data_IF_061214009481
#
_entry.id   IF_061214009481
#
_cell.length_a   1.000
_cell.length_b   1.000
_cell.length_c   1.000
_cell.angle_alpha   90.00
_cell.angle_beta   90.00
_cell.angle_gamma   90.00
#
_symmetry.space_group_name_H-M   'P 1'
#
loop_
_entity.id
_entity.type
_entity.pdbx_description
1 polymer ?
#
# COMPACT_ATOMS: atom_id res chain seq x y z
N UNK A 1 -32.29 53.57 45.72
CA UNK A 1 -32.40 52.58 44.62
C UNK A 1 -31.09 52.34 44.32
N UNK A 2 -30.27 50.73 44.52
CA UNK A 2 -29.23 50.26 43.67
C UNK A 2 -29.63 48.82 43.13
N UNK A 3 -29.50 48.60 41.53
CA UNK A 3 -29.52 47.52 40.93
C UNK A 3 -28.51 46.72 41.31
N UNK A 4 -28.44 45.24 41.46
CA UNK A 4 -27.47 44.60 41.58
C UNK A 4 -27.40 43.93 40.94
N UNK A 5 -26.39 43.82 39.46
CA UNK A 5 -26.70 42.90 38.32
C UNK A 5 -26.35 41.33 38.90
N UNK A 6 -26.32 40.51 39.04
CA UNK A 6 -26.30 39.25 38.42
C UNK A 6 -25.35 38.58 37.43
N UNK A 7 -24.40 38.32 37.29
CA UNK A 7 -23.29 38.05 36.20
C UNK A 7 -22.88 36.21 36.45
N UNK A 8 -23.90 35.94 35.67
CA UNK A 8 -24.01 34.38 34.94
C UNK A 8 -22.68 33.89 34.72
N UNK A 9 -22.21 33.22 35.58
CA UNK A 9 -21.01 32.47 35.02
C UNK A 9 -21.80 31.44 34.42
N UNK A 10 -21.34 31.30 32.70
CA UNK A 10 -21.62 30.28 32.24
C UNK A 10 -20.24 29.39 32.66
N UNK A 11 -20.50 27.95 32.93
CA UNK A 11 -19.17 27.31 32.94
C UNK A 11 -19.48 26.79 31.89
N UNK A 12 -18.34 26.47 30.77
CA UNK A 12 -17.97 26.17 29.60
C UNK A 12 -16.93 24.75 29.96
N UNK A 13 -18.17 23.60 30.05
CA UNK A 13 -17.57 22.31 30.05
C UNK A 13 -16.61 22.25 28.59
N UNK A 14 -15.35 21.77 29.21
CA UNK A 14 -14.35 21.83 28.31
C UNK A 14 -14.30 20.22 27.87
N UNK A 15 -14.44 19.54 27.27
CA UNK A 15 -14.07 17.89 27.29
C UNK A 15 -13.03 17.34 27.59
N UNK A 16 -13.20 16.99 28.53
CA UNK A 16 -11.91 16.11 29.18
C UNK A 16 -10.43 15.49 28.30
N UNK A 17 -9.46 16.33 28.27
CA UNK A 17 -8.63 15.87 26.72
C UNK A 17 -8.10 14.66 27.99
N UNK A 18 -8.33 13.61 27.04
CA UNK A 18 -7.82 12.14 27.36
C UNK A 18 -6.22 12.35 26.61
N UNK A 19 -5.35 12.39 27.64
CA UNK A 19 -3.85 12.39 27.63
C UNK A 19 -3.52 10.92 27.00
N UNK A 20 -3.28 10.83 25.72
CA UNK A 20 -2.90 9.75 24.40
C UNK A 20 -1.85 8.95 25.46
N UNK A 21 -2.55 8.01 26.00
CA UNK A 21 -1.43 6.88 26.43
C UNK A 21 0.04 6.98 26.90
N UNK A 22 0.73 7.49 27.90
CA UNK A 22 1.82 7.28 27.76
C UNK A 22 3.31 6.38 26.58
N UNK A 23 3.71 6.86 25.87
CA UNK A 23 4.29 6.47 24.87
C UNK A 23 5.14 5.17 25.61
N UNK A 24 3.99 3.59 25.57
CA UNK A 24 4.90 2.99 26.27
C UNK A 24 6.33 2.77 25.47
N UNK A 25 7.54 2.44 26.03
CA UNK A 25 8.91 2.16 25.49
C UNK A 25 8.76 0.93 24.49
N UNK A 26 8.56 1.49 23.34
CA UNK A 26 8.46 0.58 22.31
C UNK A 26 10.01 -0.31 22.40
N UNK A 27 10.13 -1.28 23.36
CA UNK A 27 11.58 -1.69 23.23
C UNK A 27 11.26 -3.05 22.67
N UNK A 28 12.10 -4.16 22.99
CA UNK A 28 12.03 -5.42 22.30
C UNK A 28 10.88 -5.99 21.88
N UNK A 29 10.01 -5.80 22.71
CA UNK A 29 8.63 -6.34 22.69
C UNK A 29 7.74 -5.83 21.51
N UNK A 30 8.25 -4.65 21.33
CA UNK A 30 7.40 -3.58 20.02
C UNK A 30 6.38 -3.48 20.44
N UNK A 31 5.63 -2.53 19.79
CA UNK A 31 4.58 -2.02 20.13
C UNK A 31 3.47 -1.65 18.77
N UNK A 32 2.61 -0.94 18.89
CA UNK A 32 0.89 -0.30 18.65
C UNK A 32 1.66 0.36 17.14
N UNK A 33 0.83 0.58 16.55
CA UNK A 33 1.48 0.93 15.20
C UNK A 33 1.18 2.88 15.82
N UNK A 34 0.20 3.01 16.46
CA UNK A 34 0.26 4.49 16.85
C UNK A 34 1.15 4.81 18.44
N UNK A 35 1.74 3.66 18.95
CA UNK A 35 2.93 4.06 20.02
C UNK A 35 4.09 3.98 19.27
N UNK A 36 4.00 3.30 18.23
CA UNK A 36 5.29 2.96 17.21
C UNK A 36 5.92 4.40 16.51
N UNK A 37 4.76 5.07 15.99
CA UNK A 37 4.84 6.46 15.65
C UNK A 37 5.47 7.35 16.99
N UNK A 38 4.58 7.29 17.91
CA UNK A 38 4.73 8.29 19.01
C UNK A 38 6.18 8.03 19.49
N UNK A 39 6.62 6.66 19.30
CA UNK A 39 7.90 6.48 19.94
C UNK A 39 8.98 6.95 18.92
N UNK A 40 8.78 6.61 17.88
CA UNK A 40 9.75 7.84 16.98
C UNK A 40 9.95 9.06 16.97
N UNK A 41 8.64 9.83 16.89
CA UNK A 41 8.72 10.54 17.73
C UNK A 41 9.57 11.75 18.55
N UNK A 42 9.61 10.41 19.60
CA UNK A 42 10.36 10.63 21.25
C UNK A 42 11.54 10.68 20.94
N UNK A 43 12.33 9.57 19.99
CA UNK A 43 13.89 9.38 19.89
C UNK A 43 13.84 10.08 18.58
N UNK A 44 13.39 11.70 18.29
CA UNK A 44 13.70 12.66 17.31
C UNK A 44 13.70 11.90 15.80
N UNK A 45 13.00 10.84 15.40
CA UNK A 45 12.77 10.44 13.94
C UNK A 45 11.33 10.36 13.77
N UNK A 46 10.64 9.44 12.69
CA UNK A 46 9.24 9.04 12.40
C UNK A 46 9.88 7.82 11.93
N UNK A 47 8.44 7.37 11.66
CA UNK A 47 7.98 5.95 11.51
C UNK A 47 8.21 6.12 9.33
N UNK A 48 9.63 4.99 8.83
CA UNK A 48 9.90 5.18 7.75
C UNK A 48 8.40 4.65 6.69
N UNK A 49 8.72 5.25 5.52
CA UNK A 49 7.55 4.56 4.65
C UNK A 49 7.91 3.52 4.37
N UNK A 50 6.53 2.91 3.35
CA UNK A 50 6.85 1.60 2.80
C UNK A 50 8.30 1.42 2.12
N UNK A 51 8.96 2.42 0.89
CA UNK A 51 9.80 2.36 0.08
C UNK A 51 11.03 2.51 1.05
N UNK A 52 11.22 3.15 1.93
CA UNK A 52 12.23 3.27 3.20
C UNK A 52 12.38 1.51 3.52
N UNK A 53 11.79 1.69 4.38
CA UNK A 53 11.87 0.16 4.60
C UNK A 53 12.27 -1.15 3.73
N UNK A 54 11.70 -0.96 2.35
CA UNK A 54 12.01 -1.93 1.80
C UNK A 54 13.44 -1.74 1.29
N UNK A 55 13.98 -0.77 0.96
CA UNK A 55 14.98 0.09 1.17
C UNK A 55 15.72 -0.92 1.82
N UNK A 56 16.21 -0.26 3.04
CA UNK A 56 16.42 -0.91 4.76
C UNK A 56 16.69 -2.27 4.20
N UNK A 57 15.74 -3.17 3.71
CA UNK A 57 15.83 -4.16 3.61
C UNK A 57 16.54 -5.13 2.78
N UNK A 58 16.84 -4.55 1.61
CA UNK A 58 17.65 -4.26 0.58
C UNK A 58 18.61 -4.52 1.01
N UNK A 59 19.07 -3.31 1.71
CA UNK A 59 20.80 -3.03 2.20
C UNK A 59 20.84 -3.72 3.20
N UNK A 60 20.53 -4.43 4.01
CA UNK A 60 20.53 -5.30 5.23
C UNK A 60 20.58 -6.47 4.97
N UNK A 61 19.31 -6.91 4.57
CA UNK A 61 19.23 -8.45 4.61
C UNK A 61 18.81 -9.64 3.21
N UNK A 62 19.69 -9.08 1.97
CA UNK A 62 19.54 -9.57 0.99
C UNK A 62 21.52 -9.49 0.72
N UNK A 63 21.68 -10.53 -0.24
CA UNK A 63 23.11 -11.11 -0.45
C UNK A 63 24.27 -11.46 0.43
N UNK A 64 23.22 -12.06 1.64
CA UNK A 64 24.19 -13.06 1.92
C UNK A 64 24.19 -12.36 3.62
N UNK A 65 23.59 -11.40 3.79
CA UNK A 65 23.98 -10.38 4.86
C UNK A 65 22.94 -11.09 5.89
N UNK A 66 23.06 -11.26 7.18
CA UNK A 66 22.56 -11.58 8.40
C UNK A 66 22.54 -10.08 9.56
N UNK A 67 20.85 -9.98 9.42
CA UNK A 67 20.87 -8.75 10.92
C UNK A 67 19.80 -9.24 11.55
N UNK A 68 19.95 -8.68 12.95
CA UNK A 68 19.07 -9.46 13.96
C UNK A 68 17.30 -9.09 13.15
N UNK A 69 17.45 -7.68 12.43
CA UNK A 69 16.56 -7.07 11.89
C UNK A 69 15.70 -7.72 10.73
N UNK A 70 16.30 -9.12 10.55
CA UNK A 70 16.15 -9.81 9.04
C UNK A 70 14.83 -10.43 9.41
N UNK A 71 14.78 -11.11 10.68
CA UNK A 71 13.79 -12.31 11.04
C UNK A 71 12.58 -11.70 11.40
N UNK A 72 11.94 -10.53 11.05
CA UNK A 72 10.78 -9.39 11.83
C UNK A 72 9.97 -8.85 10.39
N UNK A 73 9.09 -7.97 10.92
CA UNK A 73 8.28 -7.06 10.16
C UNK A 73 8.22 -5.85 10.87
N UNK A 74 8.18 -4.82 10.21
CA UNK A 74 8.58 -2.97 10.98
C UNK A 74 6.80 -2.59 10.40
N UNK A 75 6.99 -1.67 11.06
CA UNK A 75 5.71 -0.93 10.72
C UNK A 75 5.83 0.01 10.20
N UNK A 76 5.45 0.42 8.79
CA UNK A 76 5.50 1.77 8.07
C UNK A 76 4.49 2.91 8.38
N UNK A 77 4.54 3.85 7.97
CA UNK A 77 4.33 5.45 7.93
C UNK A 77 3.01 5.27 7.22
N UNK A 78 2.56 4.25 6.49
CA UNK A 78 1.01 4.62 5.83
C UNK A 78 0.21 3.62 6.56
N UNK A 79 -1.27 4.52 6.79
CA UNK A 79 -2.62 3.94 7.32
C UNK A 79 -3.12 3.36 5.70
N UNK A 80 -3.51 1.91 6.13
CA UNK A 80 -4.41 1.55 5.29
C UNK A 80 -6.04 1.77 5.21
N UNK A 81 -6.49 1.79 7.23
CA UNK A 81 -7.85 2.15 7.29
C UNK A 81 -7.72 2.14 8.34
N UNK A 82 -9.42 3.00 9.56
CA UNK A 82 -8.85 2.89 10.87
C UNK A 82 -8.28 1.51 11.33
N UNK A 83 -8.23 0.44 11.16
CA UNK A 83 -8.21 -0.80 12.14
C UNK A 83 -6.53 -1.41 11.88
N UNK A 84 -6.31 -0.41 10.09
CA UNK A 84 -4.93 -1.61 9.85
C UNK A 84 -4.14 -0.68 9.47
N UNK A 85 -2.78 -0.67 9.14
CA UNK A 85 -1.59 -0.10 8.80
C UNK A 85 -0.62 -0.90 8.07
N UNK A 86 0.36 -0.17 7.39
CA UNK A 86 0.83 -1.44 6.50
C UNK A 86 2.54 -1.36 7.14
N UNK A 87 3.18 -3.25 6.90
CA UNK A 87 3.70 -2.58 7.72
C UNK A 87 5.16 -3.49 6.51
N UNK A 88 6.47 -4.11 6.57
CA UNK A 88 7.08 -4.64 5.50
C UNK A 88 7.95 -5.45 6.79
N UNK A 89 7.90 -6.67 5.66
CA UNK A 89 8.27 -8.02 6.39
C UNK A 89 10.27 -8.07 5.67
N UNK A 90 10.67 -7.88 6.72
CA UNK A 90 12.47 -7.84 6.66
C UNK A 90 12.54 -9.53 5.57
N UNK A 91 11.63 -10.80 6.63
CA UNK A 91 12.00 -11.73 6.49
C UNK A 91 12.00 -12.22 4.65
N UNK A 92 11.12 -11.71 3.53
CA UNK A 92 10.50 -11.68 2.48
C UNK A 92 10.88 -10.72 1.91
N UNK A 93 11.04 -9.34 2.47
CA UNK A 93 11.10 -7.84 1.60
C UNK A 93 9.52 -7.58 0.67
N UNK A 94 8.30 -8.21 1.79
CA UNK A 94 6.96 -7.91 1.34
C UNK A 94 6.60 -6.82 2.03
N UNK A 95 5.64 -5.99 1.34
CA UNK A 95 5.21 -5.34 2.55
C UNK A 95 3.42 -6.04 2.40
N UNK A 96 2.84 -5.74 3.96
CA UNK A 96 1.51 -6.32 3.76
C UNK A 96 0.66 -5.31 5.18
N UNK A 97 -0.64 -5.97 5.44
CA UNK A 97 -0.98 -4.78 6.15
C UNK A 97 -1.65 -5.79 7.26
N UNK A 98 -1.61 -5.11 8.47
CA UNK A 98 -1.50 -5.26 10.18
C UNK A 98 -2.65 -4.98 11.24
N UNK A 99 -3.51 -5.47 11.56
CA UNK A 99 -4.05 -4.76 13.01
C UNK A 99 -2.94 -3.85 13.95
N UNK A 100 -3.95 -2.56 13.77
CA UNK A 100 -2.64 -1.24 14.52
C UNK A 100 -2.18 -1.84 16.21
N UNK A 101 -3.14 -2.81 16.56
CA UNK A 101 -2.94 -3.39 17.54
C UNK A 101 -2.16 -4.42 17.96
N UNK A 102 -2.06 -5.01 16.74
CA UNK A 102 -0.81 -5.97 16.92
C UNK A 102 0.78 -5.32 17.16
N UNK A 103 1.58 -6.01 18.00
CA UNK A 103 3.07 -5.68 17.82
C UNK A 103 3.80 -6.14 17.21
N UNK A 104 4.51 -4.86 17.25
CA UNK A 104 5.63 -5.04 16.11
C UNK A 104 7.09 -4.41 16.38
N UNK A 105 8.57 -5.44 16.49
CA UNK A 105 9.77 -4.14 16.45
C UNK A 105 9.65 -3.24 15.86
N UNK A 106 10.26 -1.81 16.62
CA UNK A 106 10.20 -0.55 15.61
C UNK A 106 11.54 0.04 14.90
N UNK A 107 11.03 0.18 13.70
CA UNK A 107 12.28 0.59 13.02
C UNK A 107 12.07 2.45 12.74
N UNK A 108 13.24 3.31 13.50
CA UNK A 108 12.40 4.81 13.44
C UNK A 108 13.79 5.37 11.98
N UNK A 109 13.10 5.61 11.38
CA UNK A 109 13.69 6.55 9.84
C UNK A 109 14.28 8.06 10.36
N UNK A 110 15.21 8.40 9.97
CA UNK A 110 15.36 9.54 10.42
C UNK A 110 14.75 10.50 10.47
N UNK A 111 15.16 11.76 10.52
CA UNK A 111 14.06 13.12 10.65
C UNK A 111 14.06 13.60 9.01
N UNK A 112 13.45 13.18 8.50
CA UNK A 112 12.90 13.27 7.01
C UNK A 112 11.70 14.44 7.58
N UNK A 113 10.92 15.46 6.66
CA UNK A 113 10.26 16.41 6.78
C UNK A 113 8.84 15.58 7.29
N UNK A 114 8.30 15.76 7.97
CA UNK A 114 6.70 14.51 8.56
C UNK A 114 6.55 14.88 7.05
N UNK A 115 5.92 13.67 6.21
CA UNK A 115 5.00 13.39 5.43
C UNK A 115 4.17 14.42 4.78
N UNK A 116 4.91 15.46 4.25
CA UNK A 116 4.78 15.57 2.84
C UNK A 116 4.61 14.16 2.34
N UNK A 117 2.65 14.01 1.63
CA UNK A 117 2.61 13.01 1.01
C UNK A 117 3.27 13.58 -0.15
N UNK A 118 4.52 12.59 -0.48
CA UNK A 118 4.82 12.92 -1.79
C UNK A 118 4.25 12.96 -2.90
N UNK A 119 3.46 14.30 -2.92
CA UNK A 119 2.53 14.24 -4.39
C UNK A 119 3.56 13.93 -5.84
N UNK A 120 3.38 12.72 -6.22
CA UNK A 120 3.68 12.02 -6.53
C UNK A 120 4.24 12.75 -7.91
N UNK A 121 5.55 13.45 -7.72
CA UNK A 121 5.78 14.24 -8.80
C UNK A 121 6.01 13.57 -9.81
N UNK A 122 4.62 13.45 -11.07
CA UNK A 122 4.52 13.02 -12.07
C UNK A 122 6.48 12.95 -12.78
N UNK A 123 6.83 11.95 -12.33
CA UNK A 123 8.00 11.73 -12.90
C UNK A 123 8.03 12.24 -14.57
N UNK A 124 8.59 13.55 -14.91
CA UNK A 124 8.37 13.92 -16.25
C UNK A 124 8.72 12.46 -17.40
N UNK A 125 8.04 12.32 -17.91
CA UNK A 125 7.68 11.27 -19.14
C UNK A 125 8.49 11.20 -19.74
N UNK A 126 10.06 10.54 -19.43
CA UNK A 126 11.56 10.26 -19.94
C UNK A 126 10.42 9.37 -21.63
N UNK A 127 10.58 9.95 -22.38
CA UNK A 127 9.99 9.06 -23.41
C UNK A 127 10.49 7.51 -23.42
N UNK A 128 9.59 6.98 -22.70
CA UNK A 128 9.36 4.96 -23.24
C UNK A 128 9.19 4.96 -24.62
N UNK A 129 10.54 3.75 -24.86
CA UNK A 129 10.41 3.46 -25.89
C UNK A 129 8.85 2.33 -26.38
N UNK A 130 8.60 2.96 -27.89
CA UNK A 130 7.54 2.50 -27.60
C UNK A 130 7.14 0.50 -28.10
N UNK A 131 6.17 0.39 -26.96
CA UNK A 131 6.25 -0.94 -26.64
C UNK A 131 5.42 -1.56 -27.69
N UNK A 132 5.89 -3.15 -28.46
CA UNK A 132 5.62 -3.36 -29.38
C UNK A 132 4.41 -4.51 -28.52
N UNK A 133 3.00 -3.80 -28.90
CA UNK A 133 1.93 -4.43 -28.61
C UNK A 133 1.90 -6.07 -28.60
N UNK A 134 2.71 -6.73 -29.07
CA UNK A 134 2.59 -8.21 -29.46
C UNK A 134 2.73 -8.92 -28.23
N UNK A 135 3.94 -7.95 -27.09
CA UNK A 135 4.17 -8.76 -25.95
C UNK A 135 3.32 -8.63 -25.04
N UNK A 136 2.74 -7.48 -24.53
CA UNK A 136 1.58 -7.46 -23.62
C UNK A 136 0.45 -8.44 -23.78
N UNK A 137 -0.09 -8.75 -25.71
CA UNK A 137 -1.08 -9.84 -25.54
C UNK A 137 -0.77 -10.91 -25.48
N UNK A 138 0.76 -11.39 -25.16
CA UNK A 138 1.32 -12.70 -24.76
C UNK A 138 1.71 -13.17 -23.27
N UNK A 139 1.10 -12.20 -22.04
CA UNK A 139 1.13 -12.09 -21.50
C UNK A 139 2.97 -11.71 -20.73
N UNK A 140 3.63 -11.28 -21.50
CA UNK A 140 5.11 -11.11 -21.63
C UNK A 140 5.22 -9.76 -21.24
N UNK A 141 4.40 -9.08 -20.47
CA UNK A 141 4.80 -7.34 -19.88
C UNK A 141 4.62 -6.99 -18.46
N UNK A 142 5.18 -6.15 -18.00
CA UNK A 142 5.31 -5.17 -16.77
C UNK A 142 4.09 -4.64 -16.85
N UNK A 143 3.92 -4.27 -15.83
CA UNK A 143 2.89 -2.85 -15.75
C UNK A 143 2.45 -2.11 -15.93
N UNK A 144 3.85 -1.70 -16.34
CA UNK A 144 4.15 -0.31 -16.99
C UNK A 144 3.92 -0.01 -18.47
N UNK A 145 4.29 -1.51 -19.19
CA UNK A 145 3.87 -1.61 -20.53
C UNK A 145 2.67 -2.10 -20.97
N UNK A 146 1.70 -2.83 -19.52
CA UNK A 146 0.58 -2.86 -19.87
C UNK A 146 -0.37 -1.55 -20.10
N UNK A 147 -0.11 -0.84 -19.02
CA UNK A 147 -0.65 0.72 -18.84
C UNK A 147 -0.33 1.61 -20.35
N UNK A 148 1.13 1.43 -20.39
CA UNK A 148 1.36 2.58 -21.92
C UNK A 148 0.32 1.65 -23.08
N UNK A 149 0.72 0.41 -23.12
CA UNK A 149 0.08 -0.25 -24.33
C UNK A 149 -1.60 -0.19 -24.52
N UNK A 150 -2.37 -0.17 -23.12
CA UNK A 150 -3.29 0.34 -23.50
C UNK A 150 -3.93 2.02 -23.61
N UNK A 151 -2.82 3.07 -22.96
CA UNK A 151 -3.16 4.32 -23.28
C UNK A 151 -2.79 4.15 -24.78
N UNK A 152 -1.85 3.90 -25.33
CA UNK A 152 -1.75 4.04 -26.73
C UNK A 152 -2.76 3.46 -27.79
N UNK A 153 -4.01 2.74 -27.32
CA UNK A 153 -5.27 2.71 -27.91
C UNK A 153 -6.23 3.04 -27.96
N UNK A 154 -5.81 4.03 -26.77
CA UNK A 154 -7.01 5.54 -26.22
C UNK A 154 -7.50 4.38 -24.90
N UNK A 155 -7.47 3.73 -24.56
CA UNK A 155 -7.87 2.42 -23.34
C UNK A 155 -7.43 2.70 -22.37
N UNK A 156 -7.80 2.20 -21.28
CA UNK A 156 -6.83 1.88 -20.05
C UNK A 156 -6.91 0.61 -19.04
N UNK A 157 -6.46 0.79 -18.35
CA UNK A 157 -6.34 -0.89 -17.48
C UNK A 157 -7.62 -0.88 -16.82
N UNK A 158 -8.22 -2.09 -16.62
CA UNK A 158 -9.59 -2.72 -16.41
C UNK A 158 -9.36 -1.62 -14.22
N UNK A 159 -10.42 -1.48 -13.68
CA UNK A 159 -10.15 -1.40 -12.26
C UNK A 159 -11.06 -1.90 -12.10
N UNK A 160 -10.87 -2.64 -10.44
CA UNK A 160 -11.42 -3.72 -9.38
C UNK A 160 -12.64 -4.20 -9.86
N UNK A 161 -13.51 -3.22 -10.13
CA UNK A 161 -15.10 -3.69 -9.85
C UNK A 161 -15.32 -3.95 -11.19
N UNK A 162 -14.65 -3.24 -12.50
CA UNK A 162 -15.20 -3.22 -13.88
C UNK A 162 -14.65 -5.20 -14.35
N UNK A 163 -13.42 -5.34 -13.82
CA UNK A 163 -12.78 -6.78 -14.44
C UNK A 163 -13.83 -7.60 -13.69
N UNK A 164 -14.38 -7.91 -12.18
CA UNK A 164 -15.41 -8.67 -11.59
C UNK A 164 -16.44 -8.47 -12.83
N UNK A 165 -17.23 -7.49 -13.47
CA UNK A 165 -17.91 -7.59 -14.04
C UNK A 165 -17.91 -8.19 -15.59
N UNK A 166 -16.68 -7.89 -16.45
CA UNK A 166 -16.23 -8.54 -17.70
C UNK A 166 -16.03 -10.30 -17.19
N UNK A 167 -15.18 -10.29 -16.27
CA UNK A 167 -15.27 -11.84 -15.41
C UNK A 167 -16.38 -13.01 -15.49
N UNK A 168 -17.42 -12.25 -14.92
CA UNK A 168 -18.52 -12.11 -14.49
C UNK A 168 -19.21 -12.61 -16.44
N UNK A 169 -19.01 -11.75 -16.97
CA UNK A 169 -19.93 -12.02 -18.40
C UNK A 169 -19.45 -12.74 -19.37
N UNK A 170 -17.88 -13.01 -19.26
CA UNK A 170 -17.08 -14.17 -20.01
C UNK A 170 -17.01 -15.08 -19.64
N UNK A 171 -16.91 -15.57 -18.25
CA UNK A 171 -16.54 -16.77 -17.78
C UNK A 171 -17.64 -17.56 -17.02
N UNK A 172 -19.16 -17.37 -17.57
CA UNK A 172 -20.32 -17.85 -17.16
C UNK A 172 -20.93 -19.18 -17.26
N UNK A 173 -19.97 -20.42 -17.66
CA UNK A 173 -20.48 -21.62 -18.32
C UNK A 173 -19.81 -22.33 -17.89
N UNK A 174 -18.47 -22.52 -16.52
CA UNK A 174 -17.74 -23.32 -16.55
C UNK A 174 -16.69 -23.73 -17.84
N UNK A 175 -17.17 -23.60 -18.93
CA UNK A 175 -16.48 -23.22 -20.05
C UNK A 175 -15.08 -22.56 -19.87
N UNK A 176 -13.38 -23.00 -20.33
CA UNK A 176 -12.31 -22.12 -20.12
C UNK A 176 -12.07 -21.73 -21.38
N UNK A 177 -12.88 -20.74 -21.73
CA UNK A 177 -12.40 -19.78 -22.57
C UNK A 177 -10.57 -19.09 -22.73
N UNK A 178 -10.13 -19.20 -23.65
CA UNK A 178 -8.38 -18.63 -23.20
C UNK A 178 -8.86 -16.95 -22.56
N UNK A 179 -9.81 -16.61 -22.68
CA UNK A 179 -10.23 -15.42 -22.50
C UNK A 179 -10.06 -15.33 -20.07
N UNK A 180 -10.52 -16.74 -19.81
CA UNK A 180 -10.78 -16.63 -19.06
C UNK A 180 -9.65 -17.67 -17.93
N UNK A 181 -8.43 -17.89 -18.48
CA UNK A 181 -7.40 -18.60 -18.25
C UNK A 181 -5.98 -18.31 -17.98
N UNK A 182 -5.98 -16.76 -18.51
CA UNK A 182 -4.93 -15.72 -18.27
C UNK A 182 -5.16 -15.12 -17.20
N UNK A 183 -3.46 -14.20 -16.72
CA UNK A 183 -3.40 -13.45 -15.57
C UNK A 183 -3.14 -12.27 -16.21
N UNK A 184 -4.40 -11.12 -15.53
CA UNK A 184 -4.47 -10.19 -16.64
C UNK A 184 -3.55 -8.76 -15.61
N UNK A 185 -3.15 -7.70 -15.92
CA UNK A 185 -2.79 -6.26 -15.66
C UNK A 185 -4.44 -5.75 -15.15
N UNK A 186 -4.48 -5.29 -13.91
CA UNK A 186 -5.75 -4.31 -14.00
C UNK A 186 -4.66 -2.76 -13.12
N UNK A 187 -5.67 -1.90 -13.02
CA UNK A 187 -5.12 -0.95 -11.68
C UNK A 187 -4.15 -0.75 -11.16
N UNK A 188 -3.72 0.39 -11.14
CA UNK A 188 -3.07 0.34 -9.73
C UNK A 188 -3.29 -0.20 -8.37
N UNK A 189 -2.33 -0.57 -7.85
CA UNK A 189 -2.68 -0.85 -6.29
C UNK A 189 -2.02 0.71 -5.20
N UNK A 190 -2.74 0.16 -3.97
CA UNK A 190 -2.44 1.26 -3.12
C UNK A 190 -0.87 1.38 -2.97
N UNK A 191 -0.20 0.57 -3.02
CA UNK A 191 1.84 0.72 -3.22
C UNK A 191 2.12 0.89 -4.39
N UNK A 192 2.79 1.67 -4.51
CA UNK A 192 3.71 1.82 -5.81
C UNK A 192 4.40 1.10 -6.39
N UNK A 193 4.15 0.03 -5.63
CA UNK A 193 5.65 -0.97 -6.56
C UNK A 193 4.62 -2.67 -6.88
N UNK A 194 3.28 -2.08 -6.68
CA UNK A 194 2.40 -3.42 -7.09
C UNK A 194 1.24 -2.58 -7.75
N UNK A 195 1.15 -3.93 -8.37
CA UNK A 195 -0.47 -3.17 -9.06
C UNK A 195 -1.19 -4.55 -8.73
N UNK A 196 -2.12 -4.17 -9.28
CA UNK A 196 -3.74 -5.48 -8.85
C UNK A 196 -3.84 -6.31 -10.50
N UNK A 197 -3.39 -7.79 -10.16
CA UNK A 197 -3.24 -8.61 -11.64
C UNK A 197 -5.23 -9.68 -10.82
N UNK A 198 -5.55 -10.23 -11.91
CA UNK A 198 -6.69 -10.78 -11.69
C UNK A 198 -6.77 -11.60 -12.95
N UNK A 199 -7.34 -12.81 -11.96
CA UNK A 199 -8.22 -14.33 -12.99
C UNK A 199 -9.23 -14.52 -13.03
N UNK A 200 -9.83 -15.45 -14.06
CA UNK A 200 -11.13 -15.80 -13.94
C UNK A 200 -11.05 -17.66 -14.50
N UNK A 201 -9.98 -18.26 -13.39
CA UNK A 201 -9.87 -19.34 -13.34
C UNK A 201 -10.78 -20.11 -12.71
N UNK A 202 -11.72 -20.01 -12.49
CA UNK A 202 -12.84 -20.62 -11.74
C UNK A 202 -14.32 -20.43 -12.02
N UNK A 203 -15.32 -20.80 -11.92
CA UNK A 203 -16.67 -20.87 -11.82
C UNK A 203 -17.40 -20.16 -10.44
N UNK A 204 -16.25 -20.09 -9.40
CA UNK A 204 -16.78 -19.61 -7.76
C UNK A 204 -16.06 -17.86 -7.97
N UNK A 205 -15.58 -17.40 -9.42
CA UNK A 205 -15.53 -15.74 -9.71
C UNK A 205 -13.88 -15.37 -10.01
N UNK A 206 -13.28 -14.39 -9.95
CA UNK A 206 -12.79 -13.66 -10.14
C UNK A 206 -11.61 -13.74 -8.94
N UNK A 207 -10.54 -13.72 -9.08
CA UNK A 207 -9.44 -13.86 -8.17
C UNK A 207 -8.57 -12.47 -8.24
N UNK A 208 -8.57 -11.90 -7.19
CA UNK A 208 -6.89 -10.83 -7.34
C UNK A 208 -6.32 -10.70 -6.72
N UNK A 209 -4.67 -10.19 -7.33
CA UNK A 209 -4.14 -10.32 -6.07
C UNK A 209 -3.03 -9.32 -6.22
N UNK A 210 -2.18 -8.34 -5.55
CA UNK A 210 -1.35 -7.69 -5.34
C UNK A 210 -0.07 -8.49 -5.60
N UNK A 211 0.99 -7.47 -6.77
CA UNK A 211 1.40 -8.19 -7.40
C UNK A 211 2.46 -7.23 -7.70
N UNK A 212 4.02 -7.59 -8.09
CA UNK A 212 5.00 -6.63 -8.17
C UNK A 212 4.73 -5.94 -9.32
N UNK A 213 4.66 -4.83 -10.23
CA UNK A 213 4.94 -3.90 -11.33
C UNK A 213 6.04 -4.66 -12.39
N UNK A 214 6.85 -5.67 -11.93
CA UNK A 214 8.16 -6.00 -12.62
C UNK A 214 7.19 -7.21 -12.79
N UNK A 215 6.28 -8.25 -12.64
CA UNK A 215 6.13 -9.73 -12.83
C UNK A 215 5.65 -9.10 -14.11
N UNK A 216 5.18 -10.64 -15.13
CA UNK A 216 4.65 -10.53 -16.49
C UNK A 216 3.30 -11.23 -16.47
N UNK A 217 2.67 -10.28 -16.90
CA UNK A 217 1.31 -10.82 -17.04
C UNK A 217 0.60 -10.35 -18.27
N UNK A 218 -0.23 -10.16 -18.83
CA UNK A 218 -1.39 -10.41 -19.86
C UNK A 218 -1.92 -8.56 -19.73
N UNK A 219 -1.62 -7.77 -20.77
CA UNK A 219 -3.00 -6.44 -20.49
C UNK A 219 -4.11 -6.88 -21.24
N UNK A 220 -5.16 -6.24 -20.37
CA UNK A 220 -6.62 -6.22 -20.88
C UNK A 220 -7.26 -4.77 -20.54
N UNK A 221 -7.20 -4.10 -22.05
CA UNK A 221 -7.77 -2.62 -22.05
C UNK A 221 -9.29 -2.46 -22.06
N UNK A 222 -9.65 -1.92 -20.60
CA UNK A 222 -10.73 -1.06 -20.61
C UNK A 222 -10.99 -0.13 -22.15
N UNK A 223 -11.84 -0.23 -22.65
CA UNK A 223 -12.51 0.95 -23.74
C UNK A 223 -13.37 2.19 -23.03
#
# INVERSE_FOLDING_TARGET
MKKLALLSLAAWSFPAFTLPASAADCGREGCGWNSAAAYCRKQGGRLPTIDELLKAWEDKCTGGKTSDLCSGWYWSSKERNTGQAWGVSFVEGAADSYNKSRTAPVYCGPKGKPGGQAAAKKAGAAARPAVTGAKCAKGQCSWHEAAAYCRGSGARLYKLKEWYDVCRAECKSGEKSENCKSWFWLGESENANYAYSGTCDSPAGASVHSVEKTSLASARCAK
#
